data_IF_609549350051
#
_entry.id   IF_609549350051
#
_cell.length_a   1.000
_cell.length_b   1.000
_cell.length_c   1.000
_cell.angle_alpha   90.00
_cell.angle_beta   90.00
_cell.angle_gamma   90.00
#
_symmetry.space_group_name_H-M   'P 1'
#
loop_
_entity.id
_entity.type
_entity.pdbx_description
1 polymer ?
#
# COMPACT_ATOMS: atom_id res chain seq x y z
N UNK A 1 21.37 7.62 -11.60
CA UNK A 1 21.05 6.46 -12.36
C UNK A 1 20.91 4.88 -12.19
N UNK A 2 22.36 4.69 -11.29
CA UNK A 2 22.35 3.03 -11.34
C UNK A 2 21.60 3.05 -9.86
N UNK A 3 21.63 3.51 -8.95
CA UNK A 3 20.57 3.17 -7.77
C UNK A 3 19.13 3.36 -8.05
N UNK A 4 18.90 4.09 -8.50
CA UNK A 4 17.46 4.11 -9.47
C UNK A 4 17.06 2.66 -10.01
N UNK A 5 17.86 1.64 -10.42
CA UNK A 5 17.42 0.51 -10.84
C UNK A 5 17.62 -0.69 -10.22
N UNK A 6 18.01 -0.43 -8.20
CA UNK A 6 17.83 -1.15 -7.34
C UNK A 6 16.58 -0.97 -7.14
N UNK A 7 15.10 -2.06 -7.27
CA UNK A 7 14.37 -2.07 -6.64
C UNK A 7 13.59 -1.84 -5.40
N UNK A 8 14.72 -2.44 -4.87
CA UNK A 8 15.15 -2.18 -3.42
C UNK A 8 15.01 -0.70 -2.72
N UNK A 9 15.67 0.13 -3.66
CA UNK A 9 16.00 1.34 -2.85
C UNK A 9 14.45 2.18 -3.11
N UNK A 10 13.91 2.49 -2.20
CA UNK A 10 12.28 3.51 -2.09
C UNK A 10 13.31 4.89 -2.41
N UNK A 11 14.52 5.75 -1.75
CA UNK A 11 14.94 6.77 -1.50
C UNK A 11 16.46 6.70 -1.65
N UNK A 12 16.68 8.16 -2.20
CA UNK A 12 18.17 8.40 -2.13
C UNK A 12 18.56 9.23 -1.63
N UNK A 13 19.57 10.18 -0.81
CA UNK A 13 19.41 11.37 -0.52
C UNK A 13 21.24 11.40 -0.55
N UNK A 14 21.80 12.79 -1.09
CA UNK A 14 23.21 12.70 -0.66
C UNK A 14 22.82 13.68 1.10
N UNK A 15 24.03 13.64 2.12
CA UNK A 15 24.07 13.68 3.03
C UNK A 15 25.20 14.37 3.25
N UNK A 16 25.36 15.70 4.33
CA UNK A 16 26.68 16.34 4.65
C UNK A 16 26.67 15.27 5.93
N UNK A 17 28.34 14.60 6.17
CA UNK A 17 28.78 14.07 7.37
C UNK A 17 29.75 13.06 6.93
N UNK A 18 29.86 12.10 7.98
CA UNK A 18 30.17 10.92 8.06
C UNK A 18 29.79 9.98 6.50
N UNK A 19 28.45 10.08 6.31
CA UNK A 19 27.92 9.63 5.30
C UNK A 19 27.76 10.28 4.24
N UNK A 20 28.32 9.72 3.08
CA UNK A 20 27.53 10.96 1.89
C UNK A 20 26.23 10.27 1.26
N UNK A 21 26.01 9.43 1.70
CA UNK A 21 24.35 8.70 1.30
C UNK A 21 23.57 8.00 2.48
N UNK A 22 22.20 8.32 2.30
CA UNK A 22 21.23 7.81 3.09
C UNK A 22 20.33 7.07 1.82
N UNK A 23 20.04 6.11 2.35
CA UNK A 23 19.79 5.29 1.40
C UNK A 23 18.13 4.29 2.36
N UNK A 24 16.99 4.59 1.82
CA UNK A 24 15.95 4.43 2.44
C UNK A 24 15.44 2.73 1.43
N UNK A 25 15.97 2.02 2.21
CA UNK A 25 15.34 0.47 1.54
C UNK A 25 14.19 -0.23 2.08
N UNK A 26 13.82 -1.11 1.13
CA UNK A 26 12.50 -1.80 1.31
C UNK A 26 12.74 -3.41 0.46
N UNK A 27 13.21 -4.61 1.59
CA UNK A 27 12.96 -5.66 1.51
C UNK A 27 11.89 -6.84 1.94
N UNK A 28 11.98 -7.55 1.05
CA UNK A 28 10.35 -8.62 1.49
C UNK A 28 10.94 -9.15 2.76
N UNK A 29 12.43 -10.33 2.83
CA UNK A 29 12.54 -10.55 3.99
C UNK A 29 14.66 -10.22 4.34
N UNK A 30 14.64 -11.08 5.54
CA UNK A 30 16.20 -10.36 6.08
C UNK A 30 17.23 -11.44 4.89
N UNK A 31 16.85 -12.44 4.04
CA UNK A 31 17.87 -13.16 3.53
C UNK A 31 17.93 -11.55 1.75
N UNK A 32 17.10 -11.07 1.93
CA UNK A 32 16.93 -10.45 0.25
C UNK A 32 17.58 -8.86 0.72
N UNK A 33 17.41 -8.79 1.80
CA UNK A 33 18.33 -7.28 2.94
C UNK A 33 19.48 -7.66 2.65
N UNK A 34 19.84 -8.60 3.13
CA UNK A 34 21.31 -9.12 3.56
C UNK A 34 22.10 -9.43 1.77
N UNK A 35 21.60 -9.96 1.35
CA UNK A 35 22.40 -10.07 -0.21
C UNK A 35 22.08 -8.22 -0.93
N UNK A 36 21.62 -7.50 -0.91
CA UNK A 36 21.26 -6.50 -1.12
C UNK A 36 22.34 -5.32 -0.11
N UNK A 37 22.71 -5.33 0.80
CA UNK A 37 23.49 -4.86 1.46
C UNK A 37 25.19 -5.38 0.96
N UNK A 38 25.56 -6.71 1.12
CA UNK A 38 26.20 -7.59 1.06
C UNK A 38 26.79 -7.75 -0.45
N UNK A 39 26.42 -8.04 -1.54
CA UNK A 39 26.19 -8.24 -2.71
C UNK A 39 26.20 -6.76 -3.76
N UNK A 40 24.69 -6.59 -3.49
CA UNK A 40 24.30 -5.81 -4.61
C UNK A 40 24.55 -4.31 -4.27
N UNK A 41 24.87 -3.67 -3.16
CA UNK A 41 24.91 -2.15 -2.84
C UNK A 41 26.34 -2.19 -3.53
N UNK A 42 27.34 -2.94 -3.33
CA UNK A 42 28.71 -2.67 -3.18
C UNK A 42 28.91 -2.78 -4.84
N UNK A 43 28.20 -3.87 -5.59
CA UNK A 43 28.85 -4.68 -6.85
C UNK A 43 28.67 -3.50 -7.81
N UNK A 44 26.62 -3.12 -7.79
CA UNK A 44 26.06 -2.62 -8.88
C UNK A 44 26.33 -0.99 -8.79
N UNK A 45 26.66 -0.53 -7.09
CA UNK A 45 26.22 0.95 -6.98
C UNK A 45 28.09 1.83 -6.52
N UNK A 46 29.05 0.35 -6.51
CA UNK A 46 30.08 0.91 -5.86
C UNK A 46 30.09 1.28 -4.70
N UNK A 47 29.32 0.69 -4.01
CA UNK A 47 29.00 1.62 -2.48
C UNK A 47 30.00 0.81 -1.33
N UNK A 48 30.56 1.33 -0.75
CA UNK A 48 31.37 0.68 0.33
C UNK A 48 31.26 1.30 1.60
N UNK A 49 31.75 0.63 2.74
CA UNK A 49 31.49 1.10 4.30
C UNK A 49 29.71 1.49 4.47
N UNK A 50 29.15 0.52 4.39
CA UNK A 50 27.87 0.76 4.16
C UNK A 50 27.17 0.46 6.13
N UNK A 51 26.33 1.09 6.61
CA UNK A 51 25.72 0.96 7.84
C UNK A 51 24.27 0.62 7.41
N UNK A 52 24.40 -0.51 7.77
CA UNK A 52 22.31 -1.15 7.83
C UNK A 52 21.82 -0.96 9.01
N UNK A 53 20.41 0.05 8.95
CA UNK A 53 19.46 -0.08 10.05
C UNK A 53 18.65 -0.27 9.95
N UNK A 54 17.95 -1.23 10.71
CA UNK A 54 16.69 -1.98 10.41
C UNK A 54 15.71 -1.33 11.25
N UNK A 55 14.43 -0.95 10.47
CA UNK A 55 12.98 -0.22 11.39
C UNK A 55 12.60 -1.12 11.72
N UNK A 56 12.54 -1.62 13.10
CA UNK A 56 11.27 -2.52 13.75
C UNK A 56 10.09 -2.08 14.42
N UNK A 57 10.10 -0.55 14.26
CA UNK A 57 8.71 -0.32 14.60
C UNK A 57 8.97 1.46 13.69
N UNK A 58 7.61 1.52 12.96
CA UNK A 58 7.75 3.19 12.37
C UNK A 58 6.58 3.85 13.42
N UNK A 59 6.41 5.16 13.73
CA UNK A 59 5.77 5.79 14.54
C UNK A 59 5.03 6.42 13.84
N UNK A 60 6.04 7.35 12.77
CA UNK A 60 5.31 8.57 12.04
C UNK A 60 5.97 8.38 10.64
N UNK A 61 5.07 8.26 9.57
CA UNK A 61 5.56 8.37 8.35
C UNK A 61 4.54 8.97 7.31
N UNK A 62 5.48 9.79 6.84
CA UNK A 62 4.51 10.20 5.72
C UNK A 62 5.22 10.19 4.09
N UNK A 63 4.16 9.36 3.96
CA UNK A 63 3.99 8.85 2.47
C UNK A 63 3.05 9.40 1.64
N UNK A 64 3.26 10.40 0.33
CA UNK A 64 3.18 10.44 -0.90
C UNK A 64 2.86 9.31 -1.25
N UNK A 65 1.94 9.02 -1.53
CA UNK A 65 1.45 7.56 -2.20
C UNK A 65 1.85 7.04 -2.95
N UNK A 66 3.29 5.90 -2.54
CA UNK A 66 4.24 5.83 -3.47
C UNK A 66 3.97 4.10 -3.92
N UNK A 67 3.09 3.98 -5.24
CA UNK A 67 2.21 2.41 -5.79
C UNK A 67 3.81 2.36 -6.40
N UNK A 68 4.15 0.82 -6.03
CA UNK A 68 5.04 -0.02 -7.01
C UNK A 68 4.69 -0.13 -8.26
N UNK A 69 5.24 0.41 -9.01
CA UNK A 69 4.94 0.45 -10.59
C UNK A 69 4.62 -1.62 -10.67
N UNK A 70 3.48 -2.37 -11.07
CA UNK A 70 3.23 -3.52 -10.60
C UNK A 70 2.50 -4.09 -9.38
N UNK A 71 2.18 -3.11 -8.39
CA UNK A 71 1.57 -2.88 -7.32
C UNK A 71 0.42 -3.50 -7.52
N UNK A 72 -0.53 -4.49 -8.30
CA UNK A 72 -1.95 -4.87 -7.94
C UNK A 72 -2.77 -4.30 -7.07
N UNK A 73 -3.04 -3.21 -7.29
CA UNK A 73 -4.67 -2.73 -6.47
C UNK A 73 -5.87 -3.86 -6.60
N UNK A 74 -5.68 -4.67 -5.43
CA UNK A 74 -6.44 -5.83 -5.11
C UNK A 74 -7.66 -4.86 -4.67
N UNK A 75 -8.63 -4.79 -5.38
CA UNK A 75 -10.13 -4.66 -5.23
C UNK A 75 -11.15 -5.70 -4.31
N UNK A 76 -11.55 -5.43 -2.86
CA UNK A 76 -12.24 -6.52 -1.97
C UNK A 76 -13.59 -6.19 -2.30
N UNK A 77 -14.52 -7.39 -2.33
CA UNK A 77 -15.89 -6.97 -2.53
C UNK A 77 -16.00 -6.20 -1.40
N UNK A 78 -17.56 -5.68 -1.39
CA UNK A 78 -18.05 -4.32 0.26
C UNK A 78 -18.96 -5.47 1.06
N UNK A 79 -19.20 -6.62 0.42
CA UNK A 79 -20.16 -7.59 0.98
C UNK A 79 -19.12 -8.58 1.49
N UNK A 80 -18.67 -9.19 0.88
CA UNK A 80 -18.14 -10.55 1.24
C UNK A 80 -16.40 -11.05 1.05
N UNK A 81 -16.16 -9.72 1.08
CA UNK A 81 -14.95 -9.72 1.07
C UNK A 81 -13.73 -10.32 0.73
N UNK A 82 -14.11 -11.16 -0.36
CA UNK A 82 -13.60 -11.54 -1.46
C UNK A 82 -12.50 -10.86 -2.01
N UNK A 83 -11.31 -10.92 -2.41
CA UNK A 83 -10.73 -10.30 -3.47
C UNK A 83 -11.31 -10.59 -4.68
N UNK A 84 -11.65 -9.41 -5.49
CA UNK A 84 -11.97 -9.48 -6.78
C UNK A 84 -10.93 -9.60 -7.93
N UNK A 85 -11.16 -10.70 -8.84
CA UNK A 85 -10.17 -11.07 -9.76
C UNK A 85 -11.07 -10.52 -10.92
N UNK A 86 -10.25 -9.68 -11.99
CA UNK A 86 -11.04 -8.83 -13.05
C UNK A 86 -11.25 -7.35 -12.73
N UNK A 87 -12.62 -7.46 -13.43
CA UNK A 87 -13.23 -5.67 -13.61
C UNK A 87 -14.41 -5.76 -12.64
N UNK A 88 -14.23 -5.15 -11.21
CA UNK A 88 -15.35 -5.04 -10.24
C UNK A 88 -16.63 -4.56 -11.01
N UNK A 89 -17.47 -5.01 -10.44
CA UNK A 89 -19.17 -4.40 -10.33
C UNK A 89 -19.28 -3.06 -9.53
N UNK A 90 -19.02 -1.57 -10.09
CA UNK A 90 -18.86 -0.46 -9.52
C UNK A 90 -20.58 0.17 -9.28
N UNK A 91 -21.16 0.23 -7.83
CA UNK A 91 -22.34 0.57 -7.69
C UNK A 91 -22.29 2.03 -6.62
N UNK A 92 -23.05 2.94 -6.77
CA UNK A 92 -23.00 4.13 -6.48
C UNK A 92 -24.15 4.44 -5.61
N UNK A 93 -24.19 3.86 -4.01
CA UNK A 93 -25.29 4.32 -2.87
C UNK A 93 -25.21 4.89 -2.25
N UNK A 94 -26.41 6.09 -1.89
CA UNK A 94 -26.03 6.96 -0.23
C UNK A 94 -24.97 7.86 -0.66
N UNK A 95 -24.65 8.22 -1.83
CA UNK A 95 -22.95 8.86 -2.39
C UNK A 95 -21.58 8.17 -2.15
N UNK A 96 -22.08 7.09 -1.51
CA UNK A 96 -20.21 6.47 -1.41
C UNK A 96 -20.35 5.32 -2.75
N UNK A 97 -18.94 4.95 -3.74
CA UNK A 97 -18.65 4.29 -4.47
C UNK A 97 -18.35 3.12 -3.98
N UNK A 98 -18.81 1.81 -4.15
CA UNK A 98 -18.52 0.40 -3.85
C UNK A 98 -18.49 -0.26 -5.04
N UNK A 99 -17.41 -1.16 -4.67
CA UNK A 99 -17.18 -2.34 -5.44
C UNK A 99 -17.32 -3.80 -4.96
N UNK A 100 -17.83 -4.59 -6.12
CA UNK A 100 -18.21 -6.13 -5.61
C UNK A 100 -17.75 -7.04 -6.76
N UNK A 101 -18.17 -8.43 -6.55
CA UNK A 101 -17.22 -9.33 -7.35
C UNK A 101 -18.47 -10.20 -7.74
N UNK A 102 -20.23 -9.84 -7.90
CA UNK A 102 -20.73 -10.31 -8.14
C UNK A 102 -21.93 -9.58 -7.82
N UNK A 103 -22.99 -9.32 -8.89
CA UNK A 103 -24.32 -8.63 -8.76
C UNK A 103 -25.16 -9.14 -7.38
N UNK A 104 -24.94 -10.12 -7.58
CA UNK A 104 -25.73 -11.19 -6.26
C UNK A 104 -25.14 -10.08 -4.58
N UNK A 105 -23.58 -9.97 -4.78
CA UNK A 105 -23.03 -9.05 -3.48
C UNK A 105 -24.24 -7.56 -3.51
N UNK A 106 -24.25 -6.78 -4.83
CA UNK A 106 -24.46 -5.95 -4.95
C UNK A 106 -25.96 -5.63 -4.52
N UNK A 107 -26.45 -6.36 -4.47
CA UNK A 107 -28.28 -6.50 -4.24
C UNK A 107 -28.37 -6.91 -2.52
N UNK A 108 -27.41 -8.04 -2.42
CA UNK A 108 -27.15 -8.25 -0.82
C UNK A 108 -27.16 -7.09 0.03
N UNK A 109 -25.91 -6.03 -0.45
CA UNK A 109 -25.27 -5.13 0.17
C UNK A 109 -26.42 -3.40 0.01
N UNK A 110 -26.90 -3.70 -1.12
CA UNK A 110 -27.79 -2.08 -0.99
C UNK A 110 -29.07 -2.80 -0.02
N UNK A 111 -29.74 -3.68 -0.08
CA UNK A 111 -30.60 -4.29 1.41
C UNK A 111 -29.93 -3.44 2.65
N UNK A 112 -28.63 -4.01 2.86
CA UNK A 112 -27.95 -3.70 4.12
C UNK A 112 -28.44 -2.29 4.48
N UNK A 113 -27.90 -1.63 3.62
CA UNK A 113 -27.42 -0.10 3.48
C UNK A 113 -28.53 0.41 3.14
N UNK A 114 -29.92 0.29 2.69
CA UNK A 114 -31.69 0.10 2.76
C UNK A 114 -32.00 0.22 4.05
N UNK A 115 -31.84 -0.77 4.98
CA UNK A 115 -32.36 -0.83 6.34
C UNK A 115 -31.23 0.33 7.33
N UNK A 116 -30.49 0.49 7.30
CA UNK A 116 -29.27 0.85 7.80
C UNK A 116 -29.71 2.26 7.59
N UNK A 117 -29.91 3.58 6.40
CA UNK A 117 -30.25 4.54 6.21
C UNK A 117 -31.62 4.83 6.76
N UNK A 118 -32.75 3.74 6.30
CA UNK A 118 -34.18 3.83 7.14
C UNK A 118 -33.89 3.99 8.57
N UNK A 119 -33.47 3.25 8.90
CA UNK A 119 -33.35 3.31 10.69
C UNK A 119 -32.58 4.89 11.08
N UNK A 120 -32.03 5.24 10.24
CA UNK A 120 -31.25 6.60 10.92
C UNK A 120 -32.11 8.18 10.56
N UNK A 121 -32.85 7.41 9.28
CA UNK A 121 -34.05 8.70 9.36
C UNK A 121 -35.18 8.74 10.46
N UNK A 122 -35.44 7.44 10.55
CA UNK A 122 -36.12 7.24 12.17
C UNK A 122 -36.27 8.42 13.44
N UNK A 123 -34.49 8.02 13.33
CA UNK A 123 -33.88 8.31 14.64
C UNK A 123 -34.21 9.98 14.63
N UNK A 124 -33.63 10.34 13.14
CA UNK A 124 -33.48 12.05 13.50
C UNK A 124 -34.90 13.02 13.35
N UNK A 125 -36.05 11.88 13.58
CA UNK A 125 -37.19 13.02 13.31
C UNK A 125 -37.92 12.89 14.65
N UNK A 126 -37.27 12.24 15.76
CA UNK A 126 -37.83 12.22 16.87
C UNK A 126 -36.93 12.61 18.00
N UNK A 127 -36.50 13.70 17.29
CA UNK A 127 -35.08 14.44 18.20
C UNK A 127 -35.31 16.01 18.04
#
# INVERSE_FOLDING_TARGET
>A
DTLSKISEVRAAHFVAGEKQLFLEVEADDVESFNRLILERLPREAGLSDISAHIITQTVKEEYGVSLKANSFLQYKCNFCHTTIYGKPIVKHYYGGKYYFSGEECAEAYKGILDQKYSERKKTNTEG
#
